data_IF_869977650949
#
_entry.id   IF_869977650949
#
_cell.length_a   1.000
_cell.length_b   1.000
_cell.length_c   1.000
_cell.angle_alpha   90.00
_cell.angle_beta   90.00
_cell.angle_gamma   90.00
#
_symmetry.space_group_name_H-M   'P 1'
#
loop_
_entity.id
_entity.type
_entity.pdbx_description
1 polymer ?
#
# COMPACT_ATOMS: atom_id res chain seq x y z
N UNK A 1 13.99 7.08 -9.00
CA UNK A 1 14.31 8.82 -8.54
C UNK A 1 15.44 9.66 -8.38
N UNK A 2 16.00 10.20 -9.64
CA UNK A 2 16.94 10.81 -9.36
C UNK A 2 17.99 11.40 -7.99
N UNK A 3 18.51 10.89 -7.68
CA UNK A 3 19.41 11.20 -6.84
C UNK A 3 20.26 12.97 -7.23
N UNK A 4 20.27 12.85 -8.42
CA UNK A 4 20.72 14.20 -8.13
C UNK A 4 19.70 15.33 -8.40
N UNK A 5 18.52 15.53 -8.86
CA UNK A 5 17.72 15.73 -9.10
C UNK A 5 17.35 16.57 -7.29
N UNK A 6 17.05 15.58 -6.76
CA UNK A 6 17.15 15.81 -4.91
C UNK A 6 17.96 16.82 -4.43
N UNK A 7 19.64 16.25 -5.13
CA UNK A 7 20.32 17.39 -4.40
C UNK A 7 20.24 18.81 -5.32
N UNK A 8 19.56 19.08 -6.04
CA UNK A 8 19.61 20.38 -6.76
C UNK A 8 18.98 20.94 -6.10
N UNK A 9 17.44 20.49 -5.91
CA UNK A 9 16.38 20.70 -4.80
C UNK A 9 16.68 21.52 -3.58
N UNK A 10 18.20 20.63 -3.33
CA UNK A 10 18.36 20.77 -1.65
C UNK A 10 18.87 22.03 -1.47
N UNK A 11 19.91 22.45 -2.97
CA UNK A 11 20.49 23.37 -3.17
C UNK A 11 20.29 25.15 -3.55
N UNK A 12 19.27 24.41 -4.29
CA UNK A 12 18.69 25.83 -5.09
C UNK A 12 17.64 26.75 -4.31
N UNK A 13 16.67 26.43 -3.35
CA UNK A 13 16.04 27.28 -2.21
C UNK A 13 15.90 26.39 -0.73
N UNK A 14 16.17 27.24 -0.20
CA UNK A 14 16.16 26.64 1.27
C UNK A 14 14.45 26.14 1.46
N UNK A 15 14.35 25.37 0.81
CA UNK A 15 13.24 24.73 1.28
C UNK A 15 13.40 23.80 2.56
N UNK A 16 12.82 24.07 3.62
CA UNK A 16 13.37 24.05 4.75
C UNK A 16 12.32 22.51 4.92
N UNK A 17 12.87 21.18 5.11
CA UNK A 17 12.31 20.39 5.11
C UNK A 17 10.80 20.23 5.99
N UNK A 18 9.66 20.10 5.24
CA UNK A 18 8.99 20.06 5.68
C UNK A 18 8.44 19.09 7.11
N UNK A 19 8.98 19.73 8.15
CA UNK A 19 8.72 19.06 9.29
C UNK A 19 7.44 18.41 9.74
N UNK A 20 7.17 17.86 9.32
CA UNK A 20 5.48 16.85 9.74
C UNK A 20 5.09 17.05 11.55
N UNK A 21 4.25 17.94 11.39
CA UNK A 21 3.97 17.89 12.73
C UNK A 21 2.88 16.99 12.78
N UNK A 22 2.72 16.39 14.38
CA UNK A 22 1.59 15.32 14.52
C UNK A 22 0.11 15.93 14.53
N UNK A 23 -0.03 17.62 14.49
CA UNK A 23 -1.18 18.04 14.35
C UNK A 23 -1.69 17.71 12.40
N UNK A 24 -0.33 17.10 11.71
CA UNK A 24 -1.09 17.24 10.56
C UNK A 24 -1.62 16.09 10.39
N UNK A 25 -1.69 14.67 10.94
CA UNK A 25 -2.67 13.71 11.37
C UNK A 25 -3.79 14.41 11.46
N UNK A 26 -4.45 15.33 11.58
CA UNK A 26 -5.74 15.60 12.17
C UNK A 26 -6.46 15.98 10.15
N UNK A 27 -5.25 16.37 9.33
CA UNK A 27 -5.88 16.82 7.52
C UNK A 27 -5.31 15.60 6.81
N UNK A 28 -5.40 14.64 7.41
CA UNK A 28 -5.42 13.39 6.44
C UNK A 28 -6.58 13.31 6.17
N UNK A 29 -7.05 12.85 4.57
CA UNK A 29 -8.22 12.40 3.66
C UNK A 29 -9.24 11.32 4.30
N UNK A 30 -10.38 11.33 4.39
CA UNK A 30 -11.35 10.41 4.68
C UNK A 30 -10.94 9.04 4.36
N UNK A 31 -10.34 8.57 2.88
CA UNK A 31 -9.88 7.83 2.67
C UNK A 31 -8.73 7.41 3.66
N UNK A 32 -7.60 7.76 3.98
CA UNK A 32 -6.76 7.00 5.12
C UNK A 32 -7.51 6.92 6.43
N UNK A 33 -8.24 7.55 6.74
CA UNK A 33 -8.99 6.76 8.02
C UNK A 33 -9.89 5.35 7.58
N UNK A 34 -10.44 5.28 6.37
CA UNK A 34 -11.10 3.77 5.70
C UNK A 34 -10.16 3.31 5.71
N UNK A 35 -8.90 3.84 5.17
CA UNK A 35 -7.85 2.72 4.68
C UNK A 35 -6.80 1.80 6.45
N UNK A 36 -7.21 2.63 7.00
CA UNK A 36 -6.79 2.66 8.48
C UNK A 36 -7.95 1.89 9.31
N UNK A 37 -9.32 1.70 9.10
CA UNK A 37 -9.92 0.84 9.81
C UNK A 37 -9.97 -0.39 9.34
N UNK A 38 -9.68 -0.60 7.69
CA UNK A 38 -9.63 -1.67 6.92
C UNK A 38 -8.10 -2.42 7.61
N UNK A 39 -7.04 -2.07 7.79
CA UNK A 39 -6.07 -2.61 8.57
C UNK A 39 -6.40 -2.71 9.68
N UNK A 40 -7.06 -2.30 10.84
CA UNK A 40 -7.06 -2.36 12.21
C UNK A 40 -8.31 -3.65 12.09
N UNK A 41 -9.27 -3.16 11.61
CA UNK A 41 -10.42 -4.45 11.49
C UNK A 41 -9.57 -5.96 11.36
N UNK A 42 -9.34 -6.09 10.08
CA UNK A 42 -8.39 -6.93 9.68
C UNK A 42 -7.81 -7.88 10.84
N UNK A 43 -6.83 -7.41 11.35
CA UNK A 43 -5.38 -7.62 11.83
C UNK A 43 -6.12 -8.18 13.14
N UNK A 44 -6.63 -7.48 13.96
CA UNK A 44 -7.75 -7.71 15.02
C UNK A 44 -8.76 -8.90 14.89
N UNK A 45 -8.56 -9.71 13.77
CA UNK A 45 -9.31 -10.86 13.48
C UNK A 45 -8.16 -12.13 13.63
N UNK A 46 -7.22 -11.50 12.68
CA UNK A 46 -5.89 -12.79 12.95
C UNK A 46 -4.96 -12.95 13.49
N UNK A 47 -4.65 -11.65 14.29
CA UNK A 47 -3.41 -11.66 15.04
C UNK A 47 -3.79 -12.25 16.37
N UNK A 48 -5.20 -12.28 16.99
CA UNK A 48 -5.91 -13.06 18.13
C UNK A 48 -5.85 -14.22 17.76
N UNK A 49 -6.35 -14.82 16.62
CA UNK A 49 -6.77 -15.87 16.37
C UNK A 49 -5.43 -16.88 15.87
N UNK A 50 -3.85 -15.94 15.92
CA UNK A 50 -2.86 -16.87 15.55
C UNK A 50 -2.39 -17.13 17.30
N UNK A 51 -2.93 -16.15 18.01
CA UNK A 51 -2.11 -16.57 19.07
C UNK A 51 -3.10 -17.31 20.35
N UNK A 52 -3.93 -17.81 19.70
CA UNK A 52 -5.22 -18.38 20.55
C UNK A 52 -4.89 -19.88 19.81
N UNK A 53 -4.42 -19.67 18.30
CA UNK A 53 -5.00 -20.91 17.65
C UNK A 53 -4.45 -22.11 18.07
N UNK A 54 -3.18 -22.57 18.33
CA UNK A 54 -2.95 -23.57 19.21
C UNK A 54 -3.78 -24.37 19.94
N UNK A 55 -4.46 -23.59 21.08
CA UNK A 55 -5.41 -23.92 21.95
C UNK A 55 -6.85 -24.20 21.82
N UNK A 56 -6.95 -23.25 20.68
CA UNK A 56 -8.37 -23.73 19.41
C UNK A 56 -8.30 -25.03 19.08
N UNK A 57 -7.09 -25.72 18.02
CA UNK A 57 -7.03 -26.79 17.67
C UNK A 57 -6.67 -27.85 18.07
N UNK A 58 -5.92 -28.01 19.72
CA UNK A 58 -5.90 -28.75 20.49
C UNK A 58 -7.65 -29.76 20.99
N UNK A 59 -8.67 -28.36 21.40
CA UNK A 59 -9.69 -28.37 21.95
C UNK A 59 -10.87 -28.66 20.89
N UNK A 60 -10.96 -27.98 19.98
CA UNK A 60 -12.11 -28.23 18.51
C UNK A 60 -11.53 -29.93 17.77
N UNK A 61 -10.31 -29.81 17.88
CA UNK A 61 -10.05 -30.92 16.60
C UNK A 61 -9.51 -31.93 17.36
N UNK A 62 -8.94 -32.06 18.48
CA UNK A 62 -8.30 -33.03 19.49
C UNK A 62 -6.96 -33.10 19.08
N UNK A 63 -6.21 -32.08 18.48
CA UNK A 63 -4.91 -32.47 18.03
C UNK A 63 -4.12 -32.57 19.06
N UNK A 64 -3.22 -33.40 19.07
CA UNK A 64 -1.60 -33.12 19.80
C UNK A 64 -0.97 -32.09 19.70
N UNK A 65 -0.52 -31.44 20.84
CA UNK A 65 0.04 -29.87 20.87
C UNK A 65 1.49 -29.62 20.00
N UNK A 66 1.60 -30.88 19.23
CA UNK A 66 2.76 -30.61 18.11
C UNK A 66 1.89 -30.57 16.85
N UNK A 67 1.18 -31.23 16.00
CA UNK A 67 0.29 -30.95 15.28
C UNK A 67 -0.24 -29.51 15.58
N UNK A 68 -1.42 -29.64 16.20
CA UNK A 68 -2.60 -27.69 16.47
C UNK A 68 -1.06 -26.50 16.15
N UNK A 69 0.37 -26.99 17.01
CA UNK A 69 1.23 -25.71 16.69
C UNK A 69 1.75 -25.54 15.72
N UNK A 70 1.82 -27.36 14.59
CA UNK A 70 2.29 -27.34 12.94
C UNK A 70 1.41 -26.38 12.12
N UNK A 71 -0.14 -26.82 12.61
CA UNK A 71 -1.00 -26.00 11.81
C UNK A 71 -1.42 -24.76 12.15
N UNK A 72 -1.39 -24.32 13.07
CA UNK A 72 -1.00 -23.04 13.55
C UNK A 72 -0.18 -21.97 13.22
N UNK A 73 1.12 -22.94 12.70
CA UNK A 73 2.30 -22.15 11.89
C UNK A 73 1.94 -22.08 10.55
N UNK A 74 1.44 -22.92 10.02
CA UNK A 74 1.35 -22.80 8.48
C UNK A 74 1.04 -21.34 7.78
N UNK A 75 0.16 -20.55 8.48
CA UNK A 75 -0.20 -19.30 8.11
C UNK A 75 1.21 -18.37 7.72
N UNK A 76 2.08 -18.60 8.61
CA UNK A 76 3.10 -17.92 8.58
C UNK A 76 4.20 -18.52 7.49
N UNK A 77 4.68 -19.97 6.95
CA UNK A 77 4.92 -20.72 6.35
C UNK A 77 4.39 -20.25 4.59
N UNK A 78 2.97 -20.28 4.08
CA UNK A 78 2.12 -20.55 2.91
C UNK A 78 2.54 -19.39 3.02
N UNK A 79 2.63 -17.72 4.01
CA UNK A 79 2.57 -16.29 3.77
C UNK A 79 4.11 -16.03 3.17
N UNK A 80 5.42 -16.82 4.13
CA UNK A 80 6.60 -16.58 3.67
C UNK A 80 6.49 -16.96 1.80
N UNK A 81 6.05 -18.08 1.38
CA UNK A 81 6.46 -18.79 0.17
C UNK A 81 5.98 -17.77 -0.76
N UNK A 82 4.54 -17.10 -0.38
CA UNK A 82 3.24 -16.92 -1.12
C UNK A 82 3.52 -14.91 -1.49
N UNK A 83 3.94 -14.50 -0.46
CA UNK A 83 3.92 -13.17 -0.20
C UNK A 83 4.64 -12.56 -1.63
N UNK A 84 5.91 -13.26 -2.06
CA UNK A 84 6.68 -12.66 -2.93
C UNK A 84 5.60 -13.02 -4.85
N UNK A 85 5.47 -13.63 -4.46
CA UNK A 85 4.28 -14.45 -5.68
C UNK A 85 3.10 -13.53 -5.82
N UNK A 86 2.52 -12.86 -5.06
CA UNK A 86 0.94 -11.85 -4.76
C UNK A 86 1.49 -10.35 -4.69
N UNK A 87 2.58 -10.27 -3.95
CA UNK A 87 3.58 -8.48 -4.15
C UNK A 87 3.45 -8.43 -5.72
N UNK A 88 4.17 -9.67 -6.51
CA UNK A 88 4.57 -9.32 -8.19
C UNK A 88 2.97 -9.27 -8.62
N UNK A 89 2.07 -9.92 -8.34
CA UNK A 89 0.58 -10.11 -9.15
C UNK A 89 0.41 -8.85 -9.12
N UNK A 90 0.21 -8.36 -7.90
CA UNK A 90 -0.33 -6.47 -7.24
C UNK A 90 -0.37 -5.71 -8.07
N UNK A 91 1.25 -5.95 -7.87
CA UNK A 91 2.00 -4.63 -8.79
C UNK A 91 1.84 -4.53 -10.18
N UNK A 92 1.67 -5.49 -10.60
CA UNK A 92 1.09 -5.63 -12.08
C UNK A 92 -0.05 -5.08 -12.26
N UNK A 93 -1.11 -6.18 -11.76
CA UNK A 93 -2.72 -5.49 -11.88
C UNK A 93 -2.77 -4.48 -11.49
N UNK A 94 -2.13 -3.84 -10.40
CA UNK A 94 -2.56 -3.00 -9.60
C UNK A 94 -4.07 -3.25 -9.02
N UNK A 95 -5.27 -2.87 -9.13
CA UNK A 95 -6.47 -2.37 -8.40
C UNK A 95 -6.40 -3.21 -6.99
N UNK A 96 -5.67 -2.68 -6.19
CA UNK A 96 -5.44 -3.19 -4.84
C UNK A 96 -6.79 -2.98 -3.63
N UNK A 97 -7.43 -1.85 -3.75
CA UNK A 97 -8.97 -2.13 -3.15
C UNK A 97 -9.86 -3.70 -3.84
N UNK A 98 -9.51 -3.84 -4.97
CA UNK A 98 -10.24 -5.44 -5.65
C UNK A 98 -9.98 -6.29 -4.79
N UNK A 99 -8.26 -6.53 -4.41
CA UNK A 99 -7.08 -8.08 -3.74
C UNK A 99 -7.59 -7.40 -2.99
N UNK A 100 -8.10 -6.26 -1.85
CA UNK A 100 -8.01 -6.29 -0.40
C UNK A 100 -9.15 -7.12 -0.15
N UNK A 101 -10.64 -6.48 -1.17
CA UNK A 101 -11.84 -7.29 -0.69
C UNK A 101 -11.85 -8.63 -0.96
N UNK A 102 -11.20 -9.25 -1.97
CA UNK A 102 -11.18 -10.63 -2.15
C UNK A 102 -10.17 -11.13 -0.58
N UNK A 103 -8.88 -10.62 -0.50
CA UNK A 103 -8.56 -11.14 0.69
C UNK A 103 -9.72 -11.39 1.82
N UNK A 104 -10.39 -10.16 2.21
CA UNK A 104 -11.23 -10.21 3.36
C UNK A 104 -12.50 -11.32 2.80
N UNK A 105 -12.92 -11.76 2.06
CA UNK A 105 -14.02 -12.30 1.65
C UNK A 105 -13.30 -13.69 1.77
N UNK A 106 -11.74 -14.52 1.31
CA UNK A 106 -11.65 -15.28 1.36
C UNK A 106 -11.54 -15.67 3.36
N UNK A 107 -11.16 -14.75 3.63
CA UNK A 107 -10.60 -14.96 5.65
C UNK A 107 -11.78 -14.82 5.91
N UNK A 108 -13.13 -14.64 5.46
CA UNK A 108 -14.40 -14.41 6.32
C UNK A 108 -14.91 -15.89 5.68
N UNK A 109 -14.68 -16.67 4.76
CA UNK A 109 -15.13 -17.89 4.40
C UNK A 109 -14.28 -19.13 5.39
N UNK A 110 -12.80 -18.79 5.58
CA UNK A 110 -12.43 -19.71 6.13
C UNK A 110 -12.75 -19.68 7.92
N UNK A 111 -12.62 -18.57 8.50
CA UNK A 111 -13.29 -18.47 9.81
C UNK A 111 -14.51 -19.09 9.70
N UNK A 112 -15.22 -18.94 8.64
CA UNK A 112 -16.76 -19.09 8.77
C UNK A 112 -17.07 -20.64 8.76
N UNK A 113 -15.59 -21.56 8.15
CA UNK A 113 -15.78 -23.04 7.91
C UNK A 113 -15.24 -23.27 9.14
N UNK A 114 -14.43 -22.54 10.05
CA UNK A 114 -14.01 -23.02 11.20
C UNK A 114 -14.81 -22.83 12.47
N UNK A 115 -15.35 -21.80 12.24
CA UNK A 115 -16.69 -21.12 13.10
C UNK A 115 -17.68 -22.71 13.18
N UNK A 116 -18.29 -22.96 11.89
CA UNK A 116 -19.54 -23.74 11.76
C UNK A 116 -19.25 -25.10 11.34
N UNK A 117 -18.55 -25.27 11.01
CA UNK A 117 -18.22 -26.89 10.96
C UNK A 117 -16.99 -27.84 11.37
N UNK A 118 -16.63 -28.77 11.17
CA UNK A 118 -15.28 -30.04 11.65
C UNK A 118 -14.88 -30.53 10.37
N UNK A 119 -14.68 -29.73 9.53
CA UNK A 119 -13.73 -29.81 7.69
C UNK A 119 -12.59 -29.55 8.38
N UNK A 120 -11.49 -30.57 7.46
CA UNK A 120 -10.26 -30.33 8.11
C UNK A 120 -9.77 -29.09 7.71
N UNK A 121 -9.41 -28.52 9.02
CA UNK A 121 -8.75 -27.28 9.41
C UNK A 121 -7.59 -26.90 8.47
N UNK A 122 -6.78 -28.08 7.64
CA UNK A 122 -5.60 -27.49 7.21
C UNK A 122 -6.20 -26.85 5.95
N UNK A 123 -7.27 -26.67 5.15
CA UNK A 123 -7.85 -25.82 3.93
C UNK A 123 -7.67 -24.73 4.72
N UNK A 124 -8.26 -24.31 5.68
CA UNK A 124 -8.66 -23.12 6.00
C UNK A 124 -7.81 -22.07 6.37
N UNK A 125 -6.40 -22.98 7.15
CA UNK A 125 -5.39 -22.22 7.50
C UNK A 125 -4.52 -21.87 6.21
N UNK A 126 -4.33 -22.95 5.29
CA UNK A 126 -4.21 -22.47 3.52
C UNK A 126 -4.38 -21.03 3.00
N UNK A 127 -5.93 -21.34 3.27
CA UNK A 127 -6.45 -20.14 2.70
C UNK A 127 -6.12 -19.04 3.62
N UNK A 128 -6.32 -18.85 5.29
CA UNK A 128 -5.98 -17.91 5.43
C UNK A 128 -4.21 -17.59 5.34
N UNK A 129 -3.45 -17.90 5.28
CA UNK A 129 -1.89 -17.85 4.58
C UNK A 129 -1.99 -16.52 3.26
N UNK A 130 -2.68 -17.56 2.42
CA UNK A 130 -2.99 -16.85 0.97
C UNK A 130 -3.06 -15.66 0.95
N UNK A 131 -4.64 -15.45 1.70
CA UNK A 131 -5.28 -14.17 1.87
C UNK A 131 -4.81 -13.55 2.64
N UNK A 132 -4.16 -13.30 4.12
CA UNK A 132 -3.48 -12.56 4.63
C UNK A 132 -2.20 -12.19 3.66
N UNK A 133 -1.63 -12.93 2.97
CA UNK A 133 -0.27 -12.29 1.99
C UNK A 133 -1.17 -11.38 1.20
N UNK A 134 -2.27 -11.80 0.32
CA UNK A 134 -2.55 -11.19 -0.21
C UNK A 134 -3.06 -9.97 0.07
N UNK A 135 -3.69 -9.47 1.13
CA UNK A 135 -3.78 -8.66 1.80
C UNK A 135 -3.07 -7.63 2.15
N UNK A 136 -1.62 -8.13 2.75
CA UNK A 136 -0.50 -6.89 2.82
C UNK A 136 0.04 -6.81 2.05
N UNK A 137 0.40 -7.48 0.73
CA UNK A 137 0.72 -7.02 -0.34
C UNK A 137 -0.23 -6.25 -1.15
N UNK A 138 -1.77 -5.91 -1.14
CA UNK A 138 -2.56 -4.84 -1.31
C UNK A 138 -2.65 -3.95 -0.57
N UNK A 139 -2.96 -4.15 0.61
CA UNK A 139 -3.57 -3.21 1.82
C UNK A 139 -2.58 -1.55 1.64
N UNK A 140 -1.01 -2.55 2.14
CA UNK A 140 0.19 -1.50 2.59
C UNK A 140 0.86 -0.39 1.47
N UNK A 141 0.43 -0.73 -0.06
CA UNK A 141 0.60 0.23 -1.05
C UNK A 141 -0.56 1.42 -1.22
N UNK A 142 -1.80 0.81 -0.67
CA UNK A 142 -2.74 1.88 -0.95
C UNK A 142 -2.60 3.42 -0.01
N UNK A 143 -1.88 3.04 1.26
CA UNK A 143 -1.59 3.98 1.98
C UNK A 143 -0.75 4.94 1.19
N UNK A 144 0.19 4.85 0.69
CA UNK A 144 1.17 5.36 -0.45
C UNK A 144 0.26 5.66 -1.37
N UNK A 145 -0.50 4.87 -1.98
CA UNK A 145 -1.35 6.04 -2.69
C UNK A 145 -2.12 6.86 -2.40
N UNK A 146 -2.54 7.05 -1.21
CA UNK A 146 -3.21 8.39 -0.57
C UNK A 146 -2.73 8.82 0.24
N UNK A 147 -1.46 9.23 0.53
CA UNK A 147 -0.58 10.12 1.19
C UNK A 147 0.37 10.55 0.38
N UNK A 148 0.75 11.92 0.80
CA UNK A 148 1.88 12.72 0.06
C UNK A 148 3.53 12.34 0.20
N UNK A 149 3.88 12.03 -0.57
CA UNK A 149 4.93 11.55 0.01
C UNK A 149 6.14 12.08 0.92
N UNK A 150 6.09 13.08 1.17
CA UNK A 150 6.43 13.44 2.17
C UNK A 150 5.94 13.69 3.93
N UNK A 151 4.32 13.22 3.69
CA UNK A 151 4.28 12.22 4.86
C UNK A 151 3.94 10.93 4.82
N UNK A 152 4.19 10.03 4.46
CA UNK A 152 4.09 8.36 4.20
C UNK A 152 4.85 8.02 5.95
N UNK A 153 6.20 8.32 5.99
CA UNK A 153 6.55 8.10 7.44
C UNK A 153 5.28 8.22 8.87
N UNK A 154 5.21 9.33 8.65
CA UNK A 154 3.90 9.34 9.36
C UNK A 154 2.88 8.76 9.39
N UNK A 155 2.11 8.68 7.81
CA UNK A 155 0.55 7.78 7.90
C UNK A 155 1.18 6.52 8.00
N UNK A 156 2.24 5.66 7.79
CA UNK A 156 2.14 4.70 8.22
C UNK A 156 2.58 4.35 9.58
N UNK A 157 3.15 5.02 10.27
CA UNK A 157 3.74 5.09 11.42
C UNK A 157 2.41 5.48 12.84
N UNK A 158 1.35 6.55 12.22
CA UNK A 158 0.28 6.66 12.77
C UNK A 158 -1.33 5.07 12.62
N UNK A 159 -1.11 4.79 11.41
CA UNK A 159 -1.64 3.21 11.47
C UNK A 159 -1.21 2.16 11.73
N UNK A 160 0.42 2.09 11.89
CA UNK A 160 0.93 1.28 12.79
C UNK A 160 0.76 1.36 14.58
N UNK A 161 0.73 2.52 15.10
CA UNK A 161 0.20 2.85 16.52
C UNK A 161 -1.10 2.50 16.57
N UNK A 162 -2.12 3.15 15.66
CA UNK A 162 -3.52 2.28 16.24
C UNK A 162 -3.66 0.68 15.67
N UNK A 163 -3.41 0.58 14.91
CA UNK A 163 -3.22 -0.88 14.63
C UNK A 163 -2.85 -1.79 16.33
N UNK A 164 -1.81 -1.57 16.54
CA UNK A 164 -0.84 -2.23 17.32
C UNK A 164 -1.65 -1.71 18.87
N UNK A 165 -2.30 -0.37 19.21
CA UNK A 165 -3.23 -0.06 20.06
C UNK A 165 -4.41 -1.31 20.60
N UNK A 166 -5.14 -0.92 18.89
CA UNK A 166 -6.42 -2.17 18.91
C UNK A 166 -5.86 -3.57 19.22
N UNK A 167 -5.19 -4.26 18.66
CA UNK A 167 -4.68 -5.34 18.66
C UNK A 167 -4.19 -5.63 20.59
N UNK A 168 -3.63 -4.80 21.53
CA UNK A 168 -3.47 -4.96 22.45
C UNK A 168 -4.98 -5.08 23.27
N UNK A 169 -6.24 -4.18 22.78
CA UNK A 169 -7.49 -4.32 23.68
C UNK A 169 -8.10 -5.34 22.81
N UNK A 170 -7.79 -5.87 21.78
CA UNK A 170 -8.82 -6.96 20.92
C UNK A 170 -7.99 -8.54 21.78
N UNK A 171 -6.66 -7.81 21.90
CA UNK A 171 -6.41 -9.67 22.23
C UNK A 171 -6.70 -9.89 23.71
N UNK A 172 -6.93 -9.12 24.67
CA UNK A 172 -7.99 -9.15 26.05
C UNK A 172 -8.53 -9.42 26.00
N UNK A 173 -9.81 -8.66 25.00
CA UNK A 173 -11.02 -9.01 24.95
C UNK A 173 -11.10 -10.75 24.59
N UNK A 174 -10.65 -10.69 23.37
CA UNK A 174 -10.52 -12.43 23.24
C UNK A 174 -10.14 -13.86 23.71
N UNK A 175 -9.58 -13.33 24.67
CA UNK A 175 -8.90 -14.29 26.00
C UNK A 175 -10.07 -13.98 27.05
N UNK A 176 -11.06 -12.81 26.96
CA UNK A 176 -12.21 -13.40 28.23
C UNK A 176 -13.30 -13.52 27.27
N UNK A 177 -13.61 -13.62 26.16
CA UNK A 177 -14.58 -14.32 25.32
C UNK A 177 -14.29 -15.74 25.68
N UNK A 178 -12.95 -16.62 25.11
CA UNK A 178 -13.11 -17.92 25.32
C UNK A 178 -13.01 -18.23 26.30
N UNK A 179 -12.86 -17.48 27.30
CA UNK A 179 -13.27 -18.10 28.77
C UNK A 179 -14.32 -18.51 29.26
N UNK A 180 -15.48 -17.20 28.82
CA UNK A 180 -16.69 -17.44 29.03
C UNK A 180 -17.39 -17.58 27.95
N UNK A 181 -17.50 -17.84 26.76
CA UNK A 181 -18.88 -18.02 25.77
C UNK A 181 -17.47 -19.36 25.06
N UNK A 182 -16.65 -19.57 25.10
CA UNK A 182 -15.83 -20.74 24.18
C UNK A 182 -15.54 -20.54 22.67
N UNK A 183 -15.07 -21.39 21.98
CA UNK A 183 -14.46 -21.04 20.72
C UNK A 183 -15.13 -20.71 19.30
N UNK A 184 -16.45 -21.17 20.05
CA UNK A 184 -17.65 -20.30 18.52
C UNK A 184 -17.78 -19.38 19.03
N UNK A 185 -17.82 -18.54 19.92
CA UNK A 185 -18.22 -17.02 20.31
C UNK A 185 -16.96 -16.42 19.89
N UNK A 186 -16.05 -16.72 20.25
CA UNK A 186 -14.55 -16.52 19.59
C UNK A 186 -14.46 -16.08 18.31
N UNK A 187 -15.06 -16.86 17.68
CA UNK A 187 -14.83 -17.35 15.95
C UNK A 187 -15.80 -15.88 15.43
N UNK A 188 -17.11 -16.12 15.69
CA UNK A 188 -18.03 -15.22 15.49
C UNK A 188 -17.32 -13.40 16.17
N UNK A 189 -17.05 -13.11 17.08
CA UNK A 189 -16.50 -11.88 17.28
C UNK A 189 -15.17 -11.70 16.31
N UNK A 190 -14.12 -12.36 15.89
CA UNK A 190 -13.31 -12.36 14.61
C UNK A 190 -14.44 -12.20 13.45
N UNK A 191 -15.26 -13.15 13.30
CA UNK A 191 -16.47 -12.35 11.99
C UNK A 191 -16.74 -11.35 12.22
N UNK A 192 -17.04 -10.53 12.95
CA UNK A 192 -17.58 -9.21 12.82
C UNK A 192 -16.60 -8.54 13.08
N UNK A 193 -15.25 -8.50 13.04
CA UNK A 193 -13.99 -7.26 12.87
C UNK A 193 -14.03 -7.88 11.62
N UNK A 194 -13.75 -9.10 10.59
CA UNK A 194 -13.85 -8.73 9.44
C UNK A 194 -14.88 -8.40 8.65
N UNK A 195 -16.29 -8.23 8.97
CA UNK A 195 -17.37 -7.53 8.40
C UNK A 195 -17.01 -6.28 8.24
N UNK A 196 -16.62 -5.97 9.55
CA UNK A 196 -15.87 -3.99 9.69
C UNK A 196 -15.17 -4.03 8.57
N UNK A 197 -14.03 -4.48 8.66
CA UNK A 197 -13.18 -4.47 7.17
C UNK A 197 -13.65 -4.41 5.97
N UNK A 198 -14.57 -5.49 5.78
CA UNK A 198 -15.71 -5.96 4.38
C UNK A 198 -16.36 -4.27 4.08
N UNK A 199 -17.38 -4.01 5.35
CA UNK A 199 -17.63 -2.77 5.26
C UNK A 199 -16.91 -1.43 4.46
N UNK A 200 -16.02 -1.04 5.34
CA UNK A 200 -14.99 -0.08 5.37
C UNK A 200 -14.19 -0.66 3.72
N UNK A 201 -14.00 -1.65 3.52
CA UNK A 201 -13.34 -1.60 1.96
C UNK A 201 -14.47 -1.28 1.22
N UNK A 202 -15.74 -1.54 1.13
CA UNK A 202 -16.67 -1.30 0.17
C UNK A 202 -17.23 0.20 0.26
N UNK A 203 -17.31 0.89 1.44
CA UNK A 203 -16.85 2.50 1.47
C UNK A 203 -15.42 2.97 0.93
N UNK A 204 -14.51 2.73 0.87
CA UNK A 204 -13.28 3.10 0.02
C UNK A 204 -13.72 2.78 -1.05
N UNK A 205 -13.93 1.75 -1.87
CA UNK A 205 -14.39 1.30 -3.35
C UNK A 205 -14.98 2.00 -3.41
N UNK A 206 -16.80 2.46 -3.53
CA UNK A 206 -17.92 3.61 -3.21
C UNK A 206 -17.11 5.25 -3.22
N UNK A 207 -16.47 5.26 -2.83
CA UNK A 207 -15.92 6.44 -2.22
C UNK A 207 -14.68 7.31 -3.56
N UNK A 208 -13.95 5.92 -3.89
CA UNK A 208 -12.98 6.00 -4.68
C UNK A 208 -13.41 6.34 -6.05
N UNK A 209 -14.33 5.62 -6.60
CA UNK A 209 -15.21 5.63 -7.69
C UNK A 209 -15.89 6.86 -7.92
N UNK A 210 -16.88 7.40 -6.87
CA UNK A 210 -17.26 8.56 -6.89
C UNK A 210 -16.72 10.02 -6.63
N UNK A 211 -15.05 9.66 -6.15
CA UNK A 211 -14.58 11.24 -6.01
C UNK A 211 -13.24 11.25 -6.65
N UNK A 212 -12.41 10.20 -7.20
CA UNK A 212 -11.39 9.74 -7.51
C UNK A 212 -11.42 9.27 -8.88
N UNK A 213 -12.38 8.95 -9.64
CA UNK A 213 -12.81 8.09 -10.90
C UNK A 213 -11.68 6.68 -10.88
N UNK A 214 -12.41 6.23 -9.60
CA UNK A 214 -11.38 5.15 -9.69
C UNK A 214 -9.93 4.67 -8.99
N UNK A 215 -9.27 5.76 -9.10
CA UNK A 215 -7.67 6.04 -8.80
C UNK A 215 -7.03 4.56 -8.11
N UNK A 216 -7.93 4.30 -7.18
CA UNK A 216 -6.99 2.79 -5.97
C UNK A 216 -7.50 1.77 -7.41
N UNK A 217 -7.82 1.56 -7.70
CA UNK A 217 -8.58 0.16 -8.74
C UNK A 217 -8.09 0.13 -10.23
N UNK A 218 -7.06 1.31 -10.44
CA UNK A 218 -6.87 1.60 -11.35
C UNK A 218 -5.38 0.42 -11.88
N UNK A 219 -5.05 0.36 -13.13
CA UNK A 219 -3.64 -0.78 -13.27
C UNK A 219 -2.75 0.46 -13.46
N UNK A 220 -0.90 -0.21 -13.05
CA UNK A 220 -0.23 0.84 -12.83
C UNK A 220 -0.37 1.83 -14.24
N UNK A 221 -0.83 1.28 -15.52
CA UNK A 221 -0.71 2.26 -16.84
C UNK A 221 -1.79 3.13 -17.14
N UNK A 222 -2.61 3.06 -16.57
CA UNK A 222 -3.64 3.66 -16.73
C UNK A 222 -3.68 4.85 -15.50
N UNK A 223 -2.96 4.51 -14.05
CA UNK A 223 -2.77 5.21 -13.14
C UNK A 223 -1.50 6.57 -13.60
N UNK A 224 -0.72 5.60 -14.30
CA UNK A 224 0.42 6.98 -15.01
C UNK A 224 -0.22 7.69 -15.51
N UNK A 225 -1.04 7.54 -16.77
CA UNK A 225 -1.89 8.44 -17.30
C UNK A 225 -3.07 9.29 -16.79
N UNK A 226 -3.32 8.90 -16.09
CA UNK A 226 -4.62 9.46 -14.51
C UNK A 226 -3.14 10.61 -14.48
N UNK A 227 -2.10 10.32 -14.09
CA UNK A 227 -1.39 11.42 -12.93
C UNK A 227 -0.74 12.41 -14.01
N UNK A 228 -0.42 11.61 -15.29
CA UNK A 228 -0.22 12.79 -16.28
C UNK A 228 -1.26 13.84 -17.05
N UNK A 229 -2.61 13.23 -16.76
CA UNK A 229 -3.37 14.10 -17.33
C UNK A 229 -3.97 14.97 -15.95
N UNK A 230 -3.92 14.66 -15.13
CA UNK A 230 -4.18 15.56 -13.43
C UNK A 230 -3.07 15.75 -12.44
N UNK A 231 -2.28 16.87 -13.25
CA UNK A 231 -0.41 17.01 -12.34
C UNK A 231 -0.80 17.87 -11.30
N UNK A 232 -0.64 16.67 -10.00
CA UNK A 232 -0.61 17.25 -8.72
C UNK A 232 0.40 19.12 -9.03
N UNK A 233 -0.02 19.62 -7.59
CA UNK A 233 0.57 21.06 -7.28
C UNK A 233 2.20 21.03 -7.02
N UNK A 234 2.47 19.95 -6.09
CA UNK A 234 4.01 19.66 -6.19
C UNK A 234 4.80 18.84 -6.96
N UNK A 235 3.88 18.51 -8.20
CA UNK A 235 4.71 18.04 -9.47
C UNK A 235 4.40 19.13 -10.49
N UNK A 236 3.85 20.31 -10.77
CA UNK A 236 4.07 21.33 -11.01
C UNK A 236 5.29 22.30 -10.92
N UNK A 237 4.80 22.20 -9.59
CA UNK A 237 6.38 23.14 -8.50
C UNK A 237 7.60 22.58 -9.28
N UNK A 238 7.69 21.43 -9.42
CA UNK A 238 9.12 20.56 -9.54
C UNK A 238 9.26 20.78 -11.11
N UNK A 239 8.18 20.71 -11.84
CA UNK A 239 8.37 21.14 -13.68
C UNK A 239 8.66 22.65 -13.62
N UNK A 240 8.30 23.58 -12.52
CA UNK A 240 9.33 25.02 -12.83
C UNK A 240 10.21 25.26 -12.22
N UNK A 241 10.62 24.41 -11.61
CA UNK A 241 12.07 24.53 -10.50
C UNK A 241 12.86 24.28 -11.49
N UNK A 242 12.74 22.73 -11.97
CA UNK A 242 13.95 21.76 -13.04
C UNK A 242 14.21 22.66 -14.76
N UNK A 243 12.73 23.84 -14.73
CA UNK A 243 12.54 24.27 -16.14
C UNK A 243 13.43 25.70 -16.17
N UNK A 244 13.10 25.93 -14.82
CA UNK A 244 14.14 27.58 -14.53
C UNK A 244 15.43 27.20 -14.20
N UNK A 245 15.67 26.34 -13.54
CA UNK A 245 17.20 26.23 -13.66
C UNK A 245 17.67 25.29 -15.17
N UNK A 246 17.07 24.57 -15.52
CA UNK A 246 17.46 24.38 -17.29
C UNK A 246 17.98 25.65 -18.04
N UNK A 247 17.20 27.10 -18.07
CA UNK A 247 17.22 28.46 -18.57
C UNK A 247 18.72 29.10 -17.84
N UNK A 248 18.91 28.92 -16.48
CA UNK A 248 19.87 29.34 -16.10
C UNK A 248 21.16 28.88 -16.34
N UNK A 249 21.32 27.81 -16.80
CA UNK A 249 22.96 27.31 -17.72
C UNK A 249 22.81 27.41 -19.14
N UNK A 250 21.98 28.05 -19.98
CA UNK A 250 21.65 27.75 -20.93
C UNK A 250 22.29 29.57 -21.26
N UNK A 251 23.50 29.31 -22.36
CA UNK A 251 24.10 30.48 -23.09
C UNK A 251 23.08 31.44 -24.25
N UNK A 252 23.00 32.48 -24.10
CA UNK A 252 22.65 33.15 -25.26
C UNK A 252 21.82 32.47 -26.14
N UNK A 253 23.15 32.14 -27.22
CA UNK A 253 23.26 30.90 -28.31
C UNK A 253 22.53 29.57 -28.31
N UNK A 254 22.22 29.63 -27.02
CA UNK A 254 20.93 28.11 -26.99
C UNK A 254 19.45 28.44 -26.97
N UNK A 255 19.15 30.02 -26.87
CA UNK A 255 17.79 30.18 -27.01
C UNK A 255 16.89 30.39 -28.95
N UNK A 256 18.50 29.94 -29.32
CA UNK A 256 17.89 30.16 -30.71
C UNK A 256 17.36 29.05 -30.99
N UNK A 257 17.51 27.55 -30.48
CA UNK A 257 17.09 26.83 -30.91
C UNK A 257 15.50 26.15 -30.63
N UNK A 258 14.57 25.11 -31.88
CA UNK A 258 13.67 25.12 -30.88
C UNK A 258 13.49 23.91 -30.12
N UNK A 259 13.04 24.37 -29.08
CA UNK A 259 13.06 23.77 -27.67
C UNK A 259 12.18 22.75 -27.36
N UNK A 260 11.20 22.66 -28.29
CA UNK A 260 10.33 22.13 -27.69
C UNK A 260 10.73 20.46 -28.11
N UNK A 261 11.39 19.68 -28.92
CA UNK A 261 11.01 18.51 -29.43
C UNK A 261 12.58 17.86 -28.55
N UNK A 262 13.61 19.04 -27.71
CA UNK A 262 14.52 18.33 -27.16
C UNK A 262 13.95 18.70 -25.84
N UNK A 263 13.30 18.92 -25.33
CA UNK A 263 12.31 18.52 -23.68
C UNK A 263 11.34 17.98 -24.15
N UNK A 264 11.12 17.41 -24.55
CA UNK A 264 10.54 16.77 -24.92
C UNK A 264 10.43 14.83 -25.24
N UNK A 265 11.74 14.69 -25.84
CA UNK A 265 12.26 13.61 -25.75
C UNK A 265 13.56 13.86 -24.61
N UNK A 266 14.13 14.38 -24.10
CA UNK A 266 14.83 14.44 -22.62
C UNK A 266 14.01 14.02 -21.59
N UNK A 267 12.33 14.63 -21.94
CA UNK A 267 11.49 14.37 -20.92
C UNK A 267 11.31 12.32 -20.81
N UNK A 268 11.20 11.73 -22.13
CA UNK A 268 10.99 10.68 -22.66
C UNK A 268 11.87 9.61 -22.13
N UNK A 269 13.43 10.14 -22.59
CA UNK A 269 14.21 9.36 -22.11
C UNK A 269 14.91 9.56 -20.55
N UNK A 270 14.43 10.34 -19.35
CA UNK A 270 14.64 10.17 -18.48
C UNK A 270 13.51 9.57 -17.26
N UNK A 271 12.21 9.33 -18.07
CA UNK A 271 11.34 8.09 -17.51
C UNK A 271 11.84 6.46 -17.86
N UNK A 272 11.96 6.77 -19.01
CA UNK A 272 12.50 4.79 -19.10
C UNK A 272 13.91 4.80 -18.37
N UNK A 273 14.31 5.67 -17.99
CA UNK A 273 15.96 4.98 -17.48
C UNK A 273 17.01 5.40 -17.82
N UNK A 274 17.19 5.99 -19.32
CA UNK A 274 18.30 5.86 -20.86
C UNK A 274 18.64 6.98 -20.21
N UNK A 275 19.83 7.10 -20.52
CA UNK A 275 20.74 8.23 -20.44
C UNK A 275 21.12 9.06 -21.19
N UNK A 276 20.69 10.48 -20.56
CA UNK A 276 20.56 11.86 -21.80
C UNK A 276 21.62 11.77 -22.60
N UNK A 277 21.14 11.77 -24.33
CA UNK A 277 22.43 12.17 -24.74
C UNK A 277 23.00 13.03 -24.53
N UNK A 278 24.73 12.99 -24.39
CA UNK A 278 25.36 14.23 -24.17
C UNK A 278 25.52 15.06 -25.64
N UNK A 279 25.45 16.50 -25.20
CA UNK A 279 25.29 17.39 -26.36
C UNK A 279 26.60 17.10 -27.41
N UNK A 280 26.17 16.32 -28.26
CA UNK A 280 27.36 16.67 -29.44
C UNK A 280 27.58 18.30 -29.61
N UNK A 281 29.23 18.69 -29.04
CA UNK A 281 29.71 20.29 -29.11
C UNK A 281 29.59 20.10 -31.08
N UNK A 282 28.62 21.19 -31.12
CA UNK A 282 27.92 21.78 -32.58
C UNK A 282 29.32 21.92 -32.94
N UNK A 283 29.78 21.46 -34.37
CA UNK A 283 30.39 21.61 -34.99
C UNK A 283 30.40 22.82 -35.75
N UNK A 284 31.14 24.07 -35.38
CA UNK A 284 30.94 25.37 -36.14
C UNK A 284 31.17 25.15 -37.84
N UNK A 285 30.20 25.53 -38.41
CA UNK A 285 30.20 25.70 -39.95
C UNK A 285 30.47 26.73 -40.07
N UNK A 286 31.97 26.99 -40.62
CA UNK A 286 32.67 28.11 -40.93
C UNK A 286 32.24 28.18 -42.66
N UNK A 287 31.79 29.60 -43.01
CA UNK A 287 31.19 29.43 -43.98
C UNK A 287 32.64 29.76 -45.22
N UNK A 288 32.34 29.04 -46.44
CA UNK A 288 33.68 29.06 -46.97
C UNK A 288 33.47 30.91 -47.76
N UNK A 289 34.25 31.31 -47.85
CA UNK A 289 34.24 32.40 -48.88
C UNK A 289 34.40 32.02 -50.08
#
# INVERSE_FOLDING_TARGET
>A
MDRRAERLLRRGHGVEPKIVKLSDVKKFRGSFWLVTVVCIAYYMAIFPFIALGKVFFERKYNFDPDSANMINSLIFWISAVVSPLLGILVDKTGRNVFWVFISICGTIVAHGVLAFSYANPYYCMITMGITYSMLASSLWPLIALITPEHQLGTAYGVAQAVQNLGLAVVSILAGTIVEKGGYLMLELFFLGWLWISLIATVAIWISDSASNDGFLNMTPAEREQYTLDHPSQDSLEREKLLSTESTSDLSADDLLQPQSDIRIRNRYLSRIGAALPTQSKATTYRPLR
#
